data_IF_802717088886
#
_entry.id   IF_802717088886
#
_cell.length_a   1.000
_cell.length_b   1.000
_cell.length_c   1.000
_cell.angle_alpha   90.00
_cell.angle_beta   90.00
_cell.angle_gamma   90.00
#
_symmetry.space_group_name_H-M   'P 1'
#
loop_
_entity.id
_entity.type
_entity.pdbx_description
1 polymer ?
#
# COMPACT_ATOMS: atom_id res chain seq x y z
N UNK A 1 -0.76 22.27 16.26
CA UNK A 1 -0.41 22.20 15.14
C UNK A 1 1.53 22.00 14.78
N UNK A 2 1.41 21.05 14.58
CA UNK A 2 2.91 20.38 14.40
C UNK A 2 3.19 20.20 12.79
N UNK A 3 4.41 20.52 12.53
CA UNK A 3 4.48 20.75 11.26
C UNK A 3 5.01 19.76 10.85
N UNK A 4 4.87 18.84 9.31
CA UNK A 4 4.99 17.75 8.64
C UNK A 4 6.60 17.79 8.28
N UNK A 5 7.17 17.39 8.40
CA UNK A 5 8.53 17.02 8.26
C UNK A 5 8.53 16.52 6.83
N UNK A 6 8.96 17.86 5.72
CA UNK A 6 8.82 17.83 4.57
C UNK A 6 10.12 16.47 3.54
N UNK A 7 9.28 15.13 3.76
CA UNK A 7 9.86 14.06 2.90
C UNK A 7 9.17 14.17 1.68
N UNK A 8 10.17 13.75 0.67
CA UNK A 8 9.39 13.68 -0.45
C UNK A 8 8.28 12.48 -0.78
N UNK A 9 7.29 13.27 -1.38
CA UNK A 9 5.93 12.27 -1.28
C UNK A 9 6.06 11.55 -2.63
N UNK A 10 6.79 10.32 -1.86
CA UNK A 10 6.41 9.15 -3.14
C UNK A 10 4.93 8.32 -3.03
N UNK A 11 4.03 8.75 -4.10
CA UNK A 11 3.13 7.79 -4.09
C UNK A 11 1.98 8.68 -4.14
N UNK A 12 0.88 8.35 -4.40
CA UNK A 12 -0.93 9.17 -4.68
C UNK A 12 -1.18 9.92 -3.57
N UNK A 13 -0.44 10.96 -2.85
CA UNK A 13 -0.62 11.95 -1.84
C UNK A 13 -1.41 12.95 -2.47
N UNK A 14 -2.54 12.97 -3.11
CA UNK A 14 -3.63 14.01 -3.35
C UNK A 14 -3.72 14.66 -1.79
N UNK A 15 -3.12 16.36 -1.83
CA UNK A 15 -3.48 16.39 -0.36
C UNK A 15 -4.81 16.21 0.44
N UNK A 16 -5.63 16.06 -0.40
CA UNK A 16 -7.45 16.00 0.05
C UNK A 16 -7.78 14.34 -0.02
N UNK A 17 -7.22 13.25 -0.79
CA UNK A 17 -7.55 12.24 -0.38
C UNK A 17 -7.19 11.31 0.31
N UNK A 18 -7.66 10.33 1.16
CA UNK A 18 -6.99 9.33 2.13
C UNK A 18 -7.36 8.15 0.97
N UNK A 19 -6.04 7.00 1.41
CA UNK A 19 -6.49 5.55 1.10
C UNK A 19 -8.06 5.19 1.18
N UNK A 20 -7.97 5.65 2.63
CA UNK A 20 -9.70 5.32 3.14
C UNK A 20 -11.03 5.95 2.49
N UNK A 21 -10.80 7.15 2.54
CA UNK A 21 -12.02 7.41 1.05
C UNK A 21 -12.08 7.09 -0.06
N UNK A 22 -10.91 6.80 -0.75
CA UNK A 22 -10.65 6.07 -2.16
C UNK A 22 -11.31 4.73 -1.86
N UNK A 23 -11.10 3.89 -0.89
CA UNK A 23 -11.36 2.19 -0.85
C UNK A 23 -13.28 2.87 -0.84
N UNK A 24 -13.30 3.36 0.01
CA UNK A 24 -14.91 3.52 0.50
C UNK A 24 -15.83 4.54 -0.38
N UNK A 25 -15.06 5.41 -1.48
CA UNK A 25 -15.79 5.50 -2.67
C UNK A 25 -16.47 5.04 -3.79
N UNK A 26 -17.06 3.60 -3.55
CA UNK A 26 -16.98 2.59 -4.51
C UNK A 26 -18.09 2.98 -5.48
N UNK A 27 -18.77 4.33 -5.79
CA UNK A 27 -19.64 4.78 -6.51
C UNK A 27 -20.12 3.25 -7.72
N UNK A 28 -20.83 2.28 -6.75
CA UNK A 28 -21.15 0.96 -7.26
C UNK A 28 -20.11 0.22 -8.48
N UNK A 29 -18.82 0.59 -8.12
CA UNK A 29 -17.68 -0.07 -9.14
C UNK A 29 -17.26 -1.15 -8.03
N UNK A 30 -16.91 -2.41 -8.85
CA UNK A 30 -16.28 -3.30 -8.28
C UNK A 30 -14.39 -3.09 -8.13
N UNK A 31 -13.66 -2.81 -7.30
CA UNK A 31 -12.24 -2.61 -7.09
C UNK A 31 -11.57 -3.57 -7.17
N UNK A 32 -10.73 -3.49 -8.21
CA UNK A 32 -9.89 -5.48 -8.18
C UNK A 32 -7.93 -4.92 -7.42
N UNK A 33 -8.44 -6.15 -6.99
CA UNK A 33 -6.31 -5.96 -6.13
C UNK A 33 -5.59 -6.84 -6.55
N UNK A 34 -4.60 -6.26 -6.69
CA UNK A 34 -3.36 -7.20 -6.95
C UNK A 34 -2.33 -7.28 -5.70
N UNK A 35 -1.90 -8.68 -5.30
CA UNK A 35 -1.10 -8.77 -4.16
C UNK A 35 -0.35 -9.07 -4.57
N UNK A 36 1.00 -8.47 -4.03
CA UNK A 36 2.32 -9.21 -4.67
C UNK A 36 3.16 -9.71 -3.58
N UNK A 37 3.75 -10.33 -3.65
CA UNK A 37 4.50 -11.38 -2.17
C UNK A 37 5.91 -10.59 -2.27
N UNK A 38 6.53 -9.86 -1.58
CA UNK A 38 7.89 -9.39 -1.88
C UNK A 38 8.47 -10.80 -1.54
N UNK A 39 8.79 -11.81 -1.00
CA UNK A 39 9.71 -12.87 -1.03
C UNK A 39 9.65 -13.76 -1.80
N UNK A 40 8.90 -13.83 -2.90
CA UNK A 40 8.78 -14.58 -3.89
C UNK A 40 9.59 -14.03 -5.65
N UNK A 41 10.10 -12.67 -5.27
CA UNK A 41 10.29 -11.78 -6.41
C UNK A 41 11.29 -10.54 -5.73
N UNK A 42 12.70 -10.45 -6.67
CA UNK A 42 12.77 -9.03 -6.63
C UNK A 42 12.27 -8.02 -6.84
N UNK A 43 12.67 -6.73 -6.19
CA UNK A 43 11.94 -5.30 -6.36
C UNK A 43 11.68 -4.95 -7.47
N UNK A 44 12.02 -5.15 -8.73
CA UNK A 44 12.06 -4.58 -9.73
C UNK A 44 11.05 -5.93 -10.76
N UNK A 45 11.04 -7.17 -10.38
CA UNK A 45 10.18 -7.78 -11.44
C UNK A 45 8.15 -7.80 -10.27
N UNK A 46 8.64 -6.62 -8.78
CA UNK A 46 7.53 -6.86 -8.38
C UNK A 46 6.59 -5.34 -8.75
N UNK A 47 8.03 -4.72 -9.17
CA UNK A 47 7.62 -3.59 -10.00
C UNK A 47 6.50 -3.55 -11.53
N UNK A 48 7.41 -4.49 -12.29
CA UNK A 48 6.83 -4.54 -13.39
C UNK A 48 5.50 -4.97 -13.70
N UNK A 49 5.33 -6.04 -12.36
CA UNK A 49 3.96 -6.89 -12.00
C UNK A 49 3.23 -6.19 -11.86
N UNK A 50 3.07 -5.06 -10.97
CA UNK A 50 2.22 -4.18 -10.31
C UNK A 50 2.04 -3.49 -11.80
N UNK A 51 3.05 -2.59 -12.05
CA UNK A 51 2.59 -1.86 -13.80
C UNK A 51 1.80 -2.78 -14.70
N UNK A 52 2.18 -4.35 -14.84
CA UNK A 52 0.85 -5.04 -16.07
C UNK A 52 -0.34 -4.93 -15.17
N UNK A 53 -0.71 -4.88 -14.50
CA UNK A 53 -1.83 -5.36 -13.13
C UNK A 53 -2.56 -3.95 -13.50
N UNK A 54 -1.71 -2.82 -13.03
CA UNK A 54 -2.73 -1.50 -13.68
C UNK A 54 -2.91 -1.00 -14.54
N UNK A 55 -2.42 -1.44 -15.83
CA UNK A 55 -2.23 -1.53 -17.04
C UNK A 55 -3.94 -2.79 -17.42
N UNK A 56 -4.05 -3.16 -16.56
CA UNK A 56 -4.76 -4.33 -16.81
C UNK A 56 -6.40 -4.07 -16.31
N UNK A 57 -6.23 -3.12 -15.97
CA UNK A 57 -7.49 -2.19 -14.32
C UNK A 57 -7.33 -2.85 -13.26
N UNK A 58 -6.05 -3.39 -12.21
CA UNK A 58 -6.15 -3.28 -11.26
C UNK A 58 -5.84 -1.80 -10.36
N UNK A 59 -6.89 -1.58 -9.34
CA UNK A 59 -7.31 -0.46 -8.87
C UNK A 59 -6.77 -0.15 -7.27
N UNK A 60 -5.79 -1.06 -6.88
CA UNK A 60 -4.55 -1.25 -5.93
C UNK A 60 -3.48 -2.44 -5.38
N UNK A 61 -2.39 -2.08 -5.44
CA UNK A 61 -1.79 -2.94 -4.96
C UNK A 61 -1.27 -3.22 -3.67
N UNK A 62 -1.42 -4.69 -3.34
CA UNK A 62 -1.30 -5.08 -1.77
C UNK A 62 0.42 -5.74 -1.76
N UNK A 63 0.65 -5.28 -1.23
CA UNK A 63 2.11 -6.02 -1.02
C UNK A 63 2.58 -6.38 0.39
N UNK A 64 2.31 -7.65 0.50
CA UNK A 64 2.32 -9.11 1.30
C UNK A 64 3.70 -8.62 2.56
N UNK A 65 3.34 -9.98 3.30
CA UNK A 65 4.88 -10.13 4.23
C UNK A 65 4.12 -10.76 5.02
N UNK A 66 5.04 -12.28 5.16
CA UNK A 66 4.69 -13.25 5.49
C UNK A 66 5.18 -13.50 7.16
N UNK A 67 5.33 -13.97 8.26
CA UNK A 67 5.49 -13.70 9.48
C UNK A 67 7.31 -13.31 9.51
N UNK A 68 8.20 -14.06 8.38
CA UNK A 68 9.70 -13.77 8.86
C UNK A 68 10.08 -12.75 7.83
N UNK A 69 9.15 -11.90 6.91
CA UNK A 69 9.60 -11.27 5.40
C UNK A 69 10.24 -10.36 6.24
N UNK A 70 11.40 -9.48 6.38
CA UNK A 70 12.08 -8.51 6.62
C UNK A 70 11.42 -7.03 6.28
N UNK A 71 11.66 -6.11 6.92
CA UNK A 71 10.98 -5.09 6.78
C UNK A 71 11.81 -4.18 5.15
N UNK A 72 13.22 -4.84 5.32
CA UNK A 72 13.86 -4.12 4.19
C UNK A 72 13.45 -4.27 3.01
N UNK A 73 12.94 -5.65 2.67
CA UNK A 73 12.55 -6.61 1.48
C UNK A 73 11.22 -5.71 1.28
N UNK A 74 10.33 -5.36 2.21
CA UNK A 74 9.13 -4.68 1.89
C UNK A 74 9.45 -3.67 1.36
N UNK A 75 9.68 -2.51 2.49
CA UNK A 75 10.25 -1.48 2.18
C UNK A 75 10.94 -1.26 0.64
N UNK A 76 11.66 -1.99 0.30
CA UNK A 76 12.14 -1.69 -1.26
C UNK A 76 11.37 -2.45 -2.13
N UNK A 77 10.79 -3.20 -1.94
CA UNK A 77 9.00 -3.18 -2.87
C UNK A 77 8.33 -2.47 -3.21
N UNK A 78 8.32 -1.72 -2.40
CA UNK A 78 7.56 -0.70 -1.97
C UNK A 78 7.93 0.54 -3.04
N UNK A 79 9.07 1.18 -2.20
CA UNK A 79 9.81 1.99 -3.51
C UNK A 79 9.78 1.60 -5.04
N UNK A 80 10.33 0.41 -5.16
CA UNK A 80 9.96 0.02 -6.38
C UNK A 80 9.11 -0.17 -7.50
N UNK A 81 8.07 -0.32 -6.79
CA UNK A 81 6.58 -0.08 -7.19
C UNK A 81 5.88 1.32 -7.12
N UNK A 82 6.22 1.61 -6.62
CA UNK A 82 6.18 3.81 -6.36
C UNK A 82 6.70 4.02 -7.76
N UNK A 83 7.86 4.11 -7.76
CA UNK A 83 8.80 4.61 -8.90
C UNK A 83 8.57 4.15 -10.05
N UNK A 84 8.25 2.84 -10.22
CA UNK A 84 7.64 2.21 -11.73
C UNK A 84 6.70 2.81 -12.13
N UNK A 85 5.30 3.25 -10.97
CA UNK A 85 3.89 3.68 -10.88
C UNK A 85 3.93 4.99 -11.41
N UNK A 86 5.04 5.85 -11.02
CA UNK A 86 5.11 7.07 -11.37
C UNK A 86 5.79 7.68 -12.68
N UNK A 87 6.95 6.24 -12.82
CA UNK A 87 7.54 6.90 -14.52
C UNK A 87 6.31 6.48 -15.55
N UNK A 88 5.38 5.39 -14.91
CA UNK A 88 4.42 5.38 -16.25
C UNK A 88 3.04 6.57 -16.45
N UNK A 89 3.12 6.71 -14.90
CA UNK A 89 1.95 8.48 -14.59
C UNK A 89 2.67 9.44 -15.54
N UNK A 90 4.14 9.29 -15.54
CA UNK A 90 4.83 10.77 -16.34
C UNK A 90 5.04 10.20 -17.95
N UNK A 91 5.07 9.47 -17.91
CA UNK A 91 5.16 8.61 -19.28
C UNK A 91 3.95 8.75 -20.56
N UNK A 92 2.96 8.70 -19.27
CA UNK A 92 1.20 9.33 -19.87
C UNK A 92 1.19 10.43 -19.91
N UNK A 93 1.22 11.38 -18.98
CA UNK A 93 1.33 12.81 -19.05
C UNK A 93 2.02 13.23 -20.35
N UNK A 94 3.11 12.81 -20.82
CA UNK A 94 3.65 13.22 -22.26
C UNK A 94 2.87 13.25 -23.49
N UNK A 95 1.61 12.08 -23.35
CA UNK A 95 0.92 11.74 -24.56
C UNK A 95 -0.52 12.43 -24.57
N UNK A 96 -0.55 12.89 -25.70
CA UNK A 96 -2.24 13.96 -25.85
C UNK A 96 -3.02 13.03 -25.02
N UNK A 97 -3.40 11.66 -25.35
CA UNK A 97 -4.33 10.32 -25.38
C UNK A 97 -4.14 9.78 -24.23
N UNK A 98 -2.73 9.99 -23.42
CA UNK A 98 -2.40 9.65 -22.13
C UNK A 98 -3.13 9.54 -21.10
N UNK A 99 -3.59 8.66 -20.07
CA UNK A 99 -4.25 8.91 -18.95
C UNK A 99 -2.88 8.44 -17.81
N UNK A 100 -2.64 9.56 -17.50
CA UNK A 100 -1.79 9.30 -16.70
C UNK A 100 -2.28 9.08 -14.56
N UNK A 101 -3.96 9.15 -14.48
CA UNK A 101 -4.66 8.88 -13.60
C UNK A 101 -4.66 8.03 -13.40
N UNK A 102 -4.38 6.57 -14.45
CA UNK A 102 -4.86 5.68 -14.17
C UNK A 102 -3.43 4.97 -13.40
N UNK A 103 -2.57 5.32 -13.67
CA UNK A 103 -1.40 4.78 -12.37
C UNK A 103 -1.13 5.31 -10.82
N UNK A 104 -2.21 6.48 -11.04
CA UNK A 104 -2.20 6.69 -9.34
C UNK A 104 -3.22 5.64 -8.21
N UNK A 105 -2.45 4.45 -8.11
CA UNK A 105 -3.38 3.54 -7.24
C UNK A 105 -2.41 3.41 -6.42
N UNK A 106 -3.06 3.10 -4.68
CA UNK A 106 -2.89 3.14 -3.65
C UNK A 106 -2.00 1.45 -3.60
N UNK A 107 -0.84 1.66 -3.09
CA UNK A 107 0.27 0.60 -2.65
C UNK A 107 -0.04 0.86 -0.89
N UNK A 108 -0.62 -0.79 -0.72
CA UNK A 108 -1.33 -0.71 0.58
C UNK A 108 -0.22 -1.92 0.99
N UNK A 109 0.07 -1.87 2.28
CA UNK A 109 0.46 -3.26 3.02
C UNK A 109 -0.18 -4.09 3.29
N UNK A 110 -0.04 -5.38 3.53
CA UNK A 110 -0.64 -6.16 3.65
C UNK A 110 0.09 -7.48 4.96
N UNK A 111 0.18 -7.04 5.72
CA UNK A 111 1.47 -7.57 6.73
C UNK A 111 0.72 -8.31 7.64
N UNK A 112 1.52 -10.00 8.05
CA UNK A 112 0.75 -10.56 8.51
C UNK A 112 0.86 -10.11 10.56
N UNK A 113 1.55 -9.04 10.58
CA UNK A 113 1.85 -8.20 11.63
C UNK A 113 2.19 -6.71 11.65
N UNK A 114 2.92 -6.33 13.04
CA UNK A 114 3.10 -5.21 13.15
C UNK A 114 5.18 -5.22 12.69
N UNK A 115 5.43 -6.31 11.94
CA UNK A 115 6.43 -6.23 11.08
C UNK A 115 6.07 -5.87 9.47
N UNK A 116 6.99 -5.93 8.56
CA UNK A 116 6.83 -5.72 7.37
C UNK A 116 6.09 -4.30 6.83
N UNK A 117 6.67 -3.41 7.36
CA UNK A 117 5.91 -2.04 7.47
C UNK A 117 7.37 -0.78 6.47
N UNK A 118 6.35 -0.20 5.76
CA UNK A 118 7.74 0.45 5.00
C UNK A 118 6.31 1.86 4.96
N UNK A 119 7.43 3.19 5.21
CA UNK A 119 6.75 3.97 4.79
C UNK A 119 6.93 4.93 3.55
N UNK A 120 6.88 3.80 2.18
CA UNK A 120 6.93 3.90 1.19
C UNK A 120 5.39 3.97 0.48
N UNK A 121 4.43 2.87 1.72
CA UNK A 121 3.23 2.81 1.22
C UNK A 121 2.39 3.89 1.95
N UNK A 122 1.29 3.40 0.69
CA UNK A 122 0.07 4.77 1.12
C UNK A 122 -0.66 4.16 2.51
N UNK A 123 -1.07 3.21 2.38
CA UNK A 123 -1.69 2.58 3.69
C UNK A 123 -1.40 1.37 4.36
N UNK A 124 -2.00 1.04 5.25
CA UNK A 124 -1.96 -0.60 5.40
C UNK A 124 -3.20 -0.86 6.04
N UNK A 125 -3.59 -2.28 5.37
CA UNK A 125 -4.47 -3.45 5.99
C UNK A 125 -4.40 -3.35 7.70
N UNK A 126 -4.95 -2.78 8.39
CA UNK A 126 -4.57 -2.37 10.00
C UNK A 126 -5.65 -3.68 10.27
N UNK A 127 -4.75 -4.37 10.46
CA UNK A 127 -5.83 -6.17 10.64
C UNK A 127 -6.21 -6.28 12.00
N UNK A 128 -7.12 -6.99 12.09
CA UNK A 128 -7.76 -7.64 13.23
C UNK A 128 -7.92 -9.16 12.96
N UNK A 129 -7.80 -9.97 13.20
CA UNK A 129 -8.00 -11.59 13.28
C UNK A 129 -8.90 -12.06 14.26
N UNK A 130 -10.03 -11.68 14.12
CA UNK A 130 -11.61 -11.78 14.34
C UNK A 130 -11.69 -12.68 14.80
N UNK A 131 -11.50 -13.71 14.59
CA UNK A 131 -11.15 -15.59 15.04
C UNK A 131 -10.62 -16.14 15.84
N UNK A 132 -9.51 -14.90 16.11
CA UNK A 132 -8.01 -15.25 16.96
C UNK A 132 -8.87 -15.31 18.58
N UNK A 133 -7.96 -16.50 19.39
CA UNK A 133 -7.91 -16.80 20.78
C UNK A 133 -6.50 -16.02 21.76
N UNK A 134 -6.04 -15.13 20.21
CA UNK A 134 -4.71 -14.74 20.57
C UNK A 134 -4.69 -13.21 20.77
N UNK A 135 -4.72 -12.92 21.68
CA UNK A 135 -4.43 -11.23 22.22
C UNK A 135 -3.71 -10.17 21.06
N UNK A 136 -2.88 -11.09 20.83
CA UNK A 136 -1.89 -10.64 19.92
C UNK A 136 -2.33 -10.40 18.81
N UNK A 137 -2.89 -10.83 18.18
CA UNK A 137 -3.90 -10.60 16.52
C UNK A 137 -4.95 -10.03 16.60
N UNK A 138 -5.47 -9.74 17.79
CA UNK A 138 -6.76 -8.96 18.51
C UNK A 138 -6.42 -7.23 17.94
N UNK A 139 -5.38 -7.48 19.00
CA UNK A 139 -5.08 -5.72 19.39
C UNK A 139 -3.51 -5.22 19.76
N UNK A 140 -3.10 -6.76 20.01
CA UNK A 140 -1.38 -6.07 20.30
C UNK A 140 -0.87 -6.24 18.93
N UNK A 141 -1.02 -6.46 17.66
CA UNK A 141 0.09 -6.08 16.83
C UNK A 141 -0.50 -4.10 16.50
N UNK A 142 -2.08 -4.55 16.37
CA UNK A 142 -2.21 -2.76 15.90
C UNK A 142 -1.35 -1.49 17.33
N UNK A 143 -1.24 -2.28 18.57
CA UNK A 143 -0.79 -1.28 19.66
C UNK A 143 0.69 -0.84 18.95
N UNK A 144 1.50 -2.09 18.88
CA UNK A 144 2.56 -1.72 17.96
C UNK A 144 2.86 -1.22 17.02
N UNK A 145 1.99 -1.44 15.90
CA UNK A 145 2.16 -0.35 14.75
C UNK A 145 1.34 0.79 14.51
N UNK A 146 0.68 1.52 15.44
CA UNK A 146 0.12 2.91 15.40
C UNK A 146 1.24 3.50 15.87
N UNK A 147 2.43 3.82 16.71
CA UNK A 147 3.43 4.82 16.74
C UNK A 147 4.52 4.87 15.52
N UNK A 148 4.48 3.77 14.35
CA UNK A 148 5.04 3.94 12.77
C UNK A 148 3.98 4.83 12.36
N UNK A 149 2.66 3.80 12.12
CA UNK A 149 2.19 4.69 11.18
C UNK A 149 1.23 6.11 11.52
N UNK A 150 1.70 6.50 12.85
CA UNK A 150 1.49 7.78 12.94
C UNK A 150 2.87 8.95 12.73
N UNK A 151 3.78 7.99 12.79
CA UNK A 151 5.17 9.06 12.55
C UNK A 151 5.45 9.11 11.01
N UNK A 152 4.79 8.05 10.23
CA UNK A 152 5.14 7.78 8.84
C UNK A 152 3.76 8.60 8.08
N UNK A 153 2.78 8.60 8.30
CA UNK A 153 1.34 9.43 7.78
C UNK A 153 1.11 7.95 7.11
N UNK A 154 1.48 7.17 7.38
CA UNK A 154 0.39 5.69 6.48
C UNK A 154 -0.79 5.40 6.92
N UNK A 155 -1.66 5.92 5.77
CA UNK A 155 -3.19 5.32 6.60
C UNK A 155 -3.40 3.73 6.97
N UNK A 156 -4.53 4.11 7.95
CA UNK A 156 -4.93 2.64 8.31
C UNK A 156 -5.78 2.11 7.96
N UNK A 157 -6.18 1.16 7.32
CA UNK A 157 -7.30 0.41 7.00
C UNK A 157 -8.06 0.16 8.00
N UNK A 158 -8.99 -0.15 8.71
CA UNK A 158 -9.60 -0.87 9.45
C UNK A 158 -10.04 -2.13 8.82
N UNK A 159 -9.33 -3.46 8.88
CA UNK A 159 -9.84 -4.41 8.58
C UNK A 159 -9.89 -5.95 9.33
N UNK A 160 -10.75 -6.10 9.24
CA UNK A 160 -11.20 -7.70 9.87
C UNK A 160 -10.79 -8.95 9.10
N UNK A 161 -9.91 -9.36 9.49
CA UNK A 161 -9.83 -11.06 9.03
C UNK A 161 -10.36 -12.52 9.68
N UNK A 162 -10.96 -12.80 8.59
CA UNK A 162 -11.29 -14.64 9.38
C UNK A 162 -10.50 -15.87 8.73
N UNK A 163 -10.44 -16.56 9.25
CA UNK A 163 -9.28 -17.29 8.87
C UNK A 163 -9.54 -19.06 9.70
#
# INVERSE_FOLDING_TARGET
>A
MRRRVDQPTIGMRRDDVTTLSYVTDTKGRVRHVTLIDPDKQSPQVASDRACVAVEAGTSMIFVGGSTDTPDEIVHATCVAIQEGLELRAFAASQSPDGDEIRWQVPVVLFPGGSHALSPAADAITFMMLMNSTDRRFLVGEQLRGAPYLDKFGVDALPTGYLV
#
